data_IF_506956960584
#
_entry.id   IF_506956960584
#
_cell.length_a   1.000
_cell.length_b   1.000
_cell.length_c   1.000
_cell.angle_alpha   90.00
_cell.angle_beta   90.00
_cell.angle_gamma   90.00
#
_symmetry.space_group_name_H-M   'P 1'
#
loop_
_entity.id
_entity.type
_entity.pdbx_description
1 polymer ?
#
# COMPACT_ATOMS: atom_id res chain seq x y z
N UNK A 1 17.75 -18.57 9.00
CA UNK A 1 16.78 -17.91 8.86
C UNK A 1 17.05 -16.21 9.33
N UNK A 2 17.68 -15.33 8.94
CA UNK A 2 17.66 -14.17 8.98
C UNK A 2 16.91 -13.64 8.98
N UNK A 3 16.54 -12.44 10.21
CA UNK A 3 15.38 -11.59 10.28
C UNK A 3 14.96 -10.20 8.58
N UNK A 4 15.88 -10.68 8.56
CA UNK A 4 15.55 -10.12 6.51
C UNK A 4 15.31 -10.90 5.68
N UNK A 5 15.70 -11.83 5.91
CA UNK A 5 15.05 -13.56 5.43
C UNK A 5 13.45 -13.27 5.43
N UNK A 6 13.18 -13.30 6.33
CA UNK A 6 11.67 -13.75 6.82
C UNK A 6 10.99 -12.29 6.99
N UNK A 7 11.58 -11.36 6.58
CA UNK A 7 10.88 -10.27 6.37
C UNK A 7 10.55 -9.88 4.72
N UNK A 8 11.62 -10.82 3.71
CA UNK A 8 11.65 -10.76 2.65
C UNK A 8 10.16 -11.88 1.99
N UNK A 9 10.22 -12.99 2.85
CA UNK A 9 9.44 -14.01 2.84
C UNK A 9 7.91 -13.23 3.32
N UNK A 10 7.63 -12.59 4.37
CA UNK A 10 6.57 -12.05 4.86
C UNK A 10 5.91 -11.39 3.58
N UNK A 11 6.46 -10.14 3.16
CA UNK A 11 6.23 -9.32 1.85
C UNK A 11 5.75 -10.26 0.78
N UNK A 12 6.40 -11.02 0.12
CA UNK A 12 6.04 -11.91 -0.89
C UNK A 12 5.08 -12.99 -0.40
N UNK A 13 4.74 -13.71 0.51
CA UNK A 13 3.32 -13.91 1.32
C UNK A 13 2.19 -12.54 0.91
N UNK A 14 2.06 -11.88 1.15
CA UNK A 14 1.85 -10.46 1.40
C UNK A 14 0.92 -10.05 -0.01
N UNK A 15 1.94 -10.50 -0.50
CA UNK A 15 1.44 -10.09 -2.05
C UNK A 15 0.63 -11.26 -2.72
N UNK A 16 1.03 -12.07 -2.72
CA UNK A 16 0.41 -13.62 -2.90
C UNK A 16 -1.20 -13.52 -2.18
N UNK A 17 -1.41 -13.32 -1.24
CA UNK A 17 -2.56 -12.92 -0.01
C UNK A 17 -3.51 -11.99 -1.32
N UNK A 18 -2.81 -11.03 -1.63
CA UNK A 18 -3.68 -10.24 -2.31
C UNK A 18 -4.15 -10.34 -3.94
N UNK A 19 -3.40 -11.21 -4.07
CA UNK A 19 -3.48 -11.91 -5.56
C UNK A 19 -4.97 -12.82 -5.22
N UNK A 20 -5.06 -13.48 -4.32
CA UNK A 20 -5.95 -14.67 -3.84
C UNK A 20 -7.02 -14.17 -2.84
N UNK A 21 -7.28 -12.58 -2.30
CA UNK A 21 -8.33 -11.78 -1.90
C UNK A 21 -8.94 -10.88 -3.15
N UNK A 22 -8.26 -10.30 -3.69
CA UNK A 22 -8.65 -9.50 -4.45
C UNK A 22 -8.48 -10.30 -6.39
N UNK A 23 -8.87 -10.94 -6.81
CA UNK A 23 -9.03 -11.57 -7.80
C UNK A 23 -9.74 -10.34 -8.79
N UNK A 24 -9.34 -10.28 -10.15
CA UNK A 24 -9.96 -9.65 -10.94
C UNK A 24 -11.36 -10.20 -11.48
N UNK A 25 -12.72 -9.37 -11.54
CA UNK A 25 -13.41 -9.74 -12.03
C UNK A 25 -13.86 -8.61 -13.06
N UNK A 26 -15.03 -9.76 -13.71
CA UNK A 26 -15.25 -8.87 -14.96
C UNK A 26 -16.54 -8.17 -14.46
N UNK A 27 -16.76 -7.44 -15.03
CA UNK A 27 -18.05 -6.13 -15.53
C UNK A 27 -19.30 -6.84 -15.99
N UNK A 28 -20.54 -6.98 -15.11
CA UNK A 28 -21.29 -7.14 -16.22
C UNK A 28 -22.54 -6.85 -15.73
N UNK A 29 -23.04 -5.94 -17.07
CA UNK A 29 -23.61 -4.54 -17.52
C UNK A 29 -25.28 -4.41 -16.23
N UNK A 30 -25.98 -5.54 -15.82
CA UNK A 30 -27.11 -5.46 -15.26
C UNK A 30 -26.86 -5.66 -13.44
N UNK A 31 -25.88 -6.72 -13.18
CA UNK A 31 -25.34 -6.99 -11.96
C UNK A 31 -24.58 -6.61 -11.25
N UNK A 32 -23.72 -6.11 -11.76
CA UNK A 32 -22.07 -5.10 -10.78
C UNK A 32 -22.52 -4.04 -11.01
N UNK A 33 -22.25 -3.69 -9.43
CA UNK A 33 -22.43 -2.38 -8.63
C UNK A 33 -21.73 -1.65 -9.31
N UNK A 34 -21.81 -0.29 -9.92
CA UNK A 34 -21.49 0.89 -10.12
C UNK A 34 -21.73 2.27 -9.19
N UNK A 35 -20.87 2.09 -8.19
CA UNK A 35 -20.27 2.86 -7.26
C UNK A 35 -20.13 4.34 -7.75
N UNK A 36 -20.04 5.34 -7.49
CA UNK A 36 -19.56 6.77 -7.97
C UNK A 36 -18.25 6.99 -7.43
N UNK A 37 -17.89 6.05 -6.24
CA UNK A 37 -16.56 6.11 -5.62
C UNK A 37 -15.94 5.12 -5.18
N UNK A 38 -14.82 4.53 -5.19
CA UNK A 38 -14.06 3.52 -4.76
C UNK A 38 -12.58 3.63 -4.28
N UNK A 39 -12.08 2.48 -3.67
CA UNK A 39 -11.13 2.41 -3.27
C UNK A 39 -10.13 1.74 -3.99
N UNK A 40 -9.24 1.81 -4.85
CA UNK A 40 -8.50 1.40 -6.20
C UNK A 40 -6.85 1.54 -5.32
N UNK A 41 -6.81 -0.26 -5.22
CA UNK A 41 -5.35 -0.11 -4.74
C UNK A 41 -4.65 -1.78 -5.34
N UNK A 42 -3.27 -1.68 -5.54
CA UNK A 42 -2.58 -3.17 -5.33
C UNK A 42 -2.18 -3.81 -4.23
N UNK A 43 -1.11 -5.00 -4.80
CA UNK A 43 -0.56 -5.68 -3.92
C UNK A 43 0.44 -4.20 -3.23
N UNK A 44 1.25 -3.65 -3.33
CA UNK A 44 2.10 -2.95 -3.33
C UNK A 44 1.28 -2.23 -2.03
N UNK A 45 0.20 -1.44 -2.22
CA UNK A 45 -0.42 -0.89 -0.95
C UNK A 45 -0.42 -1.90 0.45
N UNK A 46 -0.86 -3.11 -0.02
CA UNK A 46 -0.84 -3.90 1.18
C UNK A 46 0.56 -4.40 1.46
N UNK A 47 1.66 -4.34 0.93
CA UNK A 47 3.21 -4.56 0.98
C UNK A 47 3.52 -3.66 1.90
N UNK A 48 3.40 -2.26 1.70
CA UNK A 48 3.80 -1.00 2.65
C UNK A 48 3.38 -1.09 3.66
N UNK A 49 2.02 -1.58 3.65
CA UNK A 49 1.37 -1.68 5.08
C UNK A 49 2.03 -2.54 6.17
N UNK A 50 2.19 -3.52 5.30
CA UNK A 50 2.87 -5.22 6.47
C UNK A 50 4.53 -4.27 6.53
N UNK A 51 4.93 -4.01 5.54
CA UNK A 51 6.84 -3.69 5.98
C UNK A 51 6.88 -2.41 6.69
N UNK A 52 5.72 -1.82 7.27
CA UNK A 52 5.60 -0.36 7.70
C UNK A 52 5.38 -1.36 9.14
N UNK A 53 4.40 -2.03 9.19
CA UNK A 53 4.43 -2.57 10.78
C UNK A 53 5.33 -3.40 11.22
N UNK A 54 6.08 -4.22 10.56
CA UNK A 54 7.51 -5.22 10.81
C UNK A 54 8.16 -3.80 11.31
N UNK A 55 8.55 -2.73 10.86
CA UNK A 55 9.27 -1.99 11.83
C UNK A 55 8.86 -1.36 12.93
N UNK A 56 7.96 -1.90 13.38
CA UNK A 56 6.91 -1.63 14.57
C UNK A 56 7.25 -0.32 14.90
N UNK A 57 7.74 1.03 14.40
CA UNK A 57 7.71 2.03 14.98
C UNK A 57 6.27 2.77 14.12
N UNK A 58 5.66 2.88 15.55
CA UNK A 58 4.08 3.13 15.32
C UNK A 58 3.73 4.79 15.45
N UNK A 59 4.31 5.72 15.33
CA UNK A 59 4.58 7.30 15.42
C UNK A 59 4.92 6.87 13.42
N UNK A 60 4.78 8.78 13.14
CA UNK A 60 5.29 9.23 12.29
C UNK A 60 7.17 8.42 11.91
N UNK A 61 7.22 8.15 10.57
CA UNK A 61 8.91 7.29 10.54
C UNK A 61 8.89 7.32 8.57
N UNK A 62 9.24 6.13 8.57
CA UNK A 62 10.24 6.16 7.38
C UNK A 62 9.46 6.38 6.16
N UNK A 63 7.94 6.06 5.99
CA UNK A 63 7.18 6.25 4.72
C UNK A 63 6.78 7.56 4.89
N UNK A 64 5.83 8.29 6.02
CA UNK A 64 5.92 9.71 6.47
C UNK A 64 6.89 10.63 5.41
N UNK A 65 8.03 10.65 5.50
CA UNK A 65 9.43 11.31 5.07
C UNK A 65 9.30 10.68 3.75
N UNK A 66 9.17 10.06 3.34
CA UNK A 66 9.09 9.38 1.62
C UNK A 66 7.91 9.96 1.16
N UNK A 67 6.81 10.15 1.88
CA UNK A 67 5.15 10.40 1.39
C UNK A 67 5.40 11.97 1.10
N UNK A 68 5.99 12.47 2.07
CA UNK A 68 5.99 13.91 1.83
C UNK A 68 6.86 14.68 1.48
N UNK A 69 8.32 14.07 1.06
CA UNK A 69 9.05 14.71 -0.29
C UNK A 69 8.39 14.27 -1.80
N UNK A 70 8.46 12.97 -1.51
CA UNK A 70 7.16 13.21 -3.24
C UNK A 70 6.21 13.50 -3.38
N UNK A 71 5.11 14.27 -2.35
CA UNK A 71 4.13 14.41 -2.56
C UNK A 71 4.23 15.82 -2.89
N UNK A 72 5.61 16.73 -1.96
CA UNK A 72 5.68 18.47 -2.53
C UNK A 72 6.25 18.45 -3.39
N UNK A 73 6.96 17.20 -4.09
CA UNK A 73 7.94 17.33 -5.64
C UNK A 73 6.32 17.03 -6.61
N UNK A 74 5.52 16.55 -6.43
CA UNK A 74 4.41 15.93 -7.06
C UNK A 74 3.32 17.13 -7.61
N UNK A 75 3.23 17.81 -6.43
CA UNK A 75 2.41 19.13 -6.40
C UNK A 75 3.02 20.47 -6.93
N UNK A 76 4.32 20.29 -6.82
CA UNK A 76 5.49 21.42 -7.19
C UNK A 76 5.25 22.21 -5.70
N UNK A 77 5.28 21.48 -4.71
CA UNK A 77 5.46 22.96 -3.54
C UNK A 77 6.81 22.95 -2.63
N UNK A 78 7.24 23.74 -1.92
CA UNK A 78 8.66 23.08 -1.46
C UNK A 78 8.85 22.09 0.00
N UNK A 79 7.93 22.34 0.50
CA UNK A 79 7.11 21.35 1.60
C UNK A 79 5.86 20.65 1.67
N UNK A 80 5.63 19.43 1.98
CA UNK A 80 4.42 19.08 2.48
C UNK A 80 4.69 18.29 3.94
N UNK A 81 3.40 18.30 5.03
CA UNK A 81 3.51 17.99 6.32
C UNK A 81 2.58 16.92 6.29
N UNK A 82 2.54 15.65 6.70
CA UNK A 82 1.32 14.78 7.05
C UNK A 82 1.02 14.97 8.59
N UNK A 83 0.20 15.67 8.71
CA UNK A 83 -0.69 15.82 9.99
C UNK A 83 -1.57 14.55 10.23
#
# INVERSE_FOLDING_TARGET
>A
MTAEELRNQILSLTRQYYAANWPASNFEPVSSAVPVTGKVFDAEELVHLVDASLDFWLTTGRYAKIFEREFARFVGTRFALLV
#
